data_IF_610201063537
#
_entry.id   IF_610201063537
#
_cell.length_a   1.000
_cell.length_b   1.000
_cell.length_c   1.000
_cell.angle_alpha   90.00
_cell.angle_beta   90.00
_cell.angle_gamma   90.00
#
_symmetry.space_group_name_H-M   'P 1'
#
loop_
_entity.id
_entity.type
_entity.pdbx_description
1 polymer ?
#
# COMPACT_ATOMS: atom_id res chain seq x y z
N UNK A 1 22.75 -6.65 -0.67
CA UNK A 1 21.20 -6.28 0.01
C UNK A 1 20.10 -6.44 -0.33
N UNK A 2 19.22 -7.03 -0.09
CA UNK A 2 17.61 -7.17 -0.57
C UNK A 2 16.96 -6.00 -0.78
N UNK A 3 16.50 -5.87 -1.95
CA UNK A 3 15.44 -4.96 -2.49
C UNK A 3 13.94 -5.52 -1.87
N UNK A 4 13.28 -4.41 -1.53
CA UNK A 4 11.86 -4.77 -0.81
C UNK A 4 11.03 -5.35 -1.71
N UNK A 5 10.61 -6.32 -0.79
CA UNK A 5 9.56 -6.90 -2.04
C UNK A 5 8.24 -6.34 -2.02
N UNK A 6 7.83 -6.50 -0.31
CA UNK A 6 6.66 -5.53 -0.63
C UNK A 6 6.35 -4.03 0.09
N UNK A 7 5.55 -3.05 -1.50
CA UNK A 7 5.14 -1.74 -0.71
C UNK A 7 4.46 -1.35 0.04
N UNK A 8 3.57 -0.67 1.01
CA UNK A 8 2.57 -0.91 1.86
C UNK A 8 2.22 0.75 1.37
N UNK A 9 0.98 0.94 0.93
CA UNK A 9 0.84 2.40 0.54
C UNK A 9 -0.64 2.69 1.11
N UNK A 10 -0.81 3.68 1.85
CA UNK A 10 -2.50 4.41 2.07
C UNK A 10 -2.76 4.79 0.36
N UNK A 11 -3.37 4.76 0.65
CA UNK A 11 -4.57 5.86 -0.50
C UNK A 11 -4.00 7.30 -0.06
N UNK A 12 -4.23 7.93 -1.23
CA UNK A 12 -3.74 9.67 -1.46
C UNK A 12 -5.41 10.45 -1.15
N UNK A 13 -4.97 11.39 -0.38
CA UNK A 13 -6.14 11.86 -0.23
C UNK A 13 -7.60 12.45 -0.70
N UNK A 14 -8.54 11.63 -0.61
CA UNK A 14 -9.74 12.14 -0.49
C UNK A 14 -10.58 12.67 -0.56
N UNK A 15 -10.38 13.83 0.27
CA UNK A 15 -11.44 14.33 1.33
C UNK A 15 -11.61 13.67 2.80
N UNK A 16 -12.97 14.24 3.05
CA UNK A 16 -13.77 13.58 4.00
C UNK A 16 -14.67 12.76 3.66
N UNK A 17 -14.88 11.66 4.40
CA UNK A 17 -16.09 10.66 4.25
C UNK A 17 -17.11 11.48 4.38
N UNK A 18 -17.80 12.79 5.65
CA UNK A 18 -19.13 13.90 6.07
C UNK A 18 -18.99 14.45 5.00
N UNK A 19 -17.97 14.96 3.87
CA UNK A 19 -18.46 15.70 2.85
C UNK A 19 -18.66 14.71 1.34
N UNK A 20 -18.43 13.58 1.88
CA UNK A 20 -19.28 13.12 0.08
C UNK A 20 -20.93 12.20 0.45
N UNK A 21 -21.91 12.57 -0.61
CA UNK A 21 -22.99 12.13 -0.50
C UNK A 21 -22.97 10.76 -1.96
N UNK A 22 -23.40 9.63 -0.93
CA UNK A 22 -23.43 8.02 -1.99
C UNK A 22 -22.22 7.22 -1.44
N UNK A 23 -22.05 6.40 -1.74
CA UNK A 23 -21.05 5.08 -1.67
C UNK A 23 -20.06 5.35 -1.49
N UNK A 24 -19.73 4.96 0.01
CA UNK A 24 -17.96 5.93 -0.10
C UNK A 24 -16.99 5.12 -0.72
N UNK A 25 -17.29 3.41 -1.22
CA UNK A 25 -16.74 2.92 -2.34
C UNK A 25 -15.97 3.53 -3.38
N UNK A 26 -16.78 4.32 -3.44
CA UNK A 26 -16.37 5.14 -4.84
C UNK A 26 -15.96 6.52 -4.74
N UNK A 27 -15.93 6.68 -3.83
CA UNK A 27 -15.76 8.18 -3.42
C UNK A 27 -13.96 8.22 -4.14
N UNK A 28 -13.64 8.96 -4.92
CA UNK A 28 -12.56 9.57 -5.87
C UNK A 28 -11.30 10.24 -4.89
N UNK A 29 -9.99 10.00 -5.52
CA UNK A 29 -9.03 11.16 -4.59
C UNK A 29 -9.65 12.36 -5.42
N UNK A 30 -9.05 13.39 -4.60
CA UNK A 30 -9.18 15.18 -4.90
C UNK A 30 -7.80 14.62 -5.93
N UNK A 31 -8.25 16.22 -6.14
CA UNK A 31 -7.07 17.27 -6.96
C UNK A 31 -5.19 16.64 -6.42
N UNK A 32 -5.33 17.15 -5.08
CA UNK A 32 -4.47 16.78 -4.40
C UNK A 32 -4.03 15.57 -4.43
N UNK A 33 -4.56 14.20 -4.19
CA UNK A 33 -4.56 13.48 -3.84
C UNK A 33 -4.04 12.33 -5.08
N UNK A 34 -4.73 13.17 -6.23
CA UNK A 34 -4.20 12.64 -7.77
C UNK A 34 -3.04 13.11 -8.03
N UNK A 35 -1.77 14.68 -7.60
CA UNK A 35 -0.78 14.92 -7.21
C UNK A 35 -0.21 13.82 -6.09
N UNK A 36 -0.07 13.69 -5.67
CA UNK A 36 0.46 12.90 -4.41
C UNK A 36 0.40 11.30 -5.25
N UNK A 37 -0.16 10.93 -5.91
CA UNK A 37 -0.12 9.46 -6.82
C UNK A 37 0.78 9.53 -7.98
N UNK A 38 0.75 10.62 -8.58
CA UNK A 38 1.76 10.80 -9.49
C UNK A 38 2.97 10.59 -8.95
N UNK A 39 3.64 11.68 -7.47
CA UNK A 39 4.62 11.21 -7.39
C UNK A 39 5.25 9.89 -6.23
N UNK A 40 4.23 9.42 -6.00
CA UNK A 40 4.39 7.94 -5.69
C UNK A 40 4.29 7.20 -6.81
N UNK A 41 3.83 7.20 -7.36
CA UNK A 41 4.39 6.89 -9.04
C UNK A 41 5.97 7.24 -9.47
N UNK A 42 6.64 8.30 -9.06
CA UNK A 42 7.34 8.84 -9.57
C UNK A 42 8.52 8.15 -8.51
N UNK A 43 8.12 7.83 -7.43
CA UNK A 43 9.20 7.13 -6.34
C UNK A 43 9.24 5.82 -6.49
N UNK A 44 8.37 4.99 -7.01
CA UNK A 44 8.05 3.44 -6.92
C UNK A 44 8.20 2.98 -8.83
N UNK A 45 8.56 3.75 -9.62
CA UNK A 45 9.00 3.20 -11.06
C UNK A 45 10.03 2.35 -10.87
N UNK A 46 10.96 2.67 -10.05
CA UNK A 46 12.23 1.84 -10.13
C UNK A 46 12.23 1.08 -9.08
N UNK A 47 11.12 0.36 -8.50
CA UNK A 47 10.84 -0.83 -7.38
C UNK A 47 11.08 -1.76 -7.84
N UNK A 48 10.60 -2.14 -9.44
CA UNK A 48 10.86 -3.41 -9.65
C UNK A 48 9.66 -4.24 -9.21
N UNK A 49 8.55 -3.68 -9.05
CA UNK A 49 6.96 -4.14 -8.94
C UNK A 49 6.51 -5.25 -10.36
N UNK A 50 5.99 -6.08 -9.51
CA UNK A 50 5.68 -7.20 -10.70
C UNK A 50 4.34 -7.46 -10.70
N UNK A 51 3.47 -6.21 -9.27
CA UNK A 51 2.10 -6.91 -8.75
C UNK A 51 1.63 -5.52 -8.24
N UNK A 52 0.58 -5.19 -8.86
CA UNK A 52 -0.40 -3.92 -8.11
C UNK A 52 -1.29 -4.14 -7.66
N UNK A 53 -1.52 -4.65 -5.65
CA UNK A 53 -2.92 -5.07 -5.23
C UNK A 53 -3.25 -3.65 -4.93
N UNK A 54 -4.68 -3.67 -4.63
CA UNK A 54 -5.68 -2.52 -3.94
C UNK A 54 -7.09 -3.37 -3.31
N UNK A 55 -7.03 -2.14 -2.64
CA UNK A 55 -8.32 -2.87 -1.77
C UNK A 55 -9.50 -2.06 -3.07
N UNK A 56 -10.80 -2.78 -3.02
CA UNK A 56 -11.74 -2.53 -3.91
C UNK A 56 -12.34 -1.28 -4.07
N UNK A 57 -11.62 -0.24 -2.90
CA UNK A 57 -12.26 1.16 -3.09
C UNK A 57 -11.65 1.91 -4.16
N UNK A 58 -12.44 2.83 -4.71
CA UNK A 58 -11.80 3.62 -5.57
C UNK A 58 -10.40 4.31 -5.55
N UNK A 59 -10.67 5.05 -4.29
CA UNK A 59 -9.66 6.06 -3.89
C UNK A 59 -7.97 4.66 -3.43
N UNK A 60 -8.12 4.29 -3.37
CA UNK A 60 -6.91 3.10 -3.22
C UNK A 60 -6.63 2.72 -4.31
N UNK A 61 -7.20 1.80 -5.71
CA UNK A 61 -7.21 1.66 -7.14
C UNK A 61 -6.43 3.08 -7.95
N UNK A 62 -7.05 4.17 -7.48
CA UNK A 62 -7.02 5.65 -8.56
C UNK A 62 -5.37 5.82 -7.62
N UNK A 63 -4.89 5.56 -6.37
CA UNK A 63 -3.58 5.58 -5.57
C UNK A 63 -2.59 4.80 -6.19
N UNK A 64 -2.71 3.97 -7.56
CA UNK A 64 -1.96 3.08 -7.90
C UNK A 64 -1.57 3.13 -9.66
N UNK A 65 -2.92 3.94 -9.47
CA UNK A 65 -3.15 3.84 -11.26
C UNK A 65 -2.01 4.80 -12.26
N UNK A 66 -1.41 5.77 -11.73
CA UNK A 66 -0.21 6.70 -12.41
C UNK A 66 0.55 5.44 -12.24
N UNK A 67 1.14 5.22 -11.15
CA UNK A 67 2.36 3.73 -11.23
C UNK A 67 2.17 2.55 -12.45
N UNK A 68 0.30 2.08 -12.32
CA UNK A 68 0.17 0.85 -13.68
C UNK A 68 0.61 1.67 -14.94
N UNK A 69 0.15 2.66 -14.88
CA UNK A 69 0.41 3.12 -16.67
C UNK A 69 1.99 3.76 -16.84
N UNK A 70 2.94 3.72 -15.94
CA UNK A 70 4.28 3.58 -15.91
C UNK A 70 4.70 2.29 -16.03
N UNK A 71 4.36 1.49 -15.16
CA UNK A 71 4.79 -0.48 -15.42
C UNK A 71 4.10 -1.18 -16.36
N UNK A 72 2.87 -0.98 -16.65
CA UNK A 72 2.39 -1.67 -17.97
C UNK A 72 1.36 -2.48 -17.34
N UNK A 73 1.40 -2.10 -15.74
CA UNK A 73 0.42 -3.26 -15.21
C UNK A 73 -0.70 -3.08 -14.76
N UNK A 74 -1.39 -3.90 -14.50
CA UNK A 74 -3.21 -3.66 -13.97
C UNK A 74 -2.87 -3.81 -12.36
N UNK A 75 -4.08 -3.10 -11.98
CA UNK A 75 -4.19 -3.03 -10.63
C UNK A 75 -5.06 -3.99 -10.49
N UNK A 76 -4.84 -5.18 -9.20
CA UNK A 76 -5.73 -6.15 -8.85
C UNK A 76 -6.34 -5.85 -7.47
N UNK A 77 -7.67 -5.87 -7.65
CA UNK A 77 -8.48 -5.95 -6.23
C UNK A 77 -8.15 -7.00 -5.38
N UNK A 78 -7.78 -6.81 -4.16
CA UNK A 78 -7.56 -7.56 -3.22
C UNK A 78 -8.49 -7.45 -1.99
N UNK A 79 -9.97 -8.21 -1.77
CA UNK A 79 -10.42 -8.33 -0.58
C UNK A 79 -9.80 -8.50 0.66
N UNK A 80 -8.60 -8.50 1.07
CA UNK A 80 -7.55 -8.78 2.53
C UNK A 80 -7.40 -7.19 2.58
N UNK A 81 -7.28 -6.00 1.64
CA UNK A 81 -6.95 -4.64 1.79
C UNK A 81 -8.11 -3.80 1.83
N UNK A 82 -8.86 -4.49 1.73
CA UNK A 82 -10.68 -3.56 1.95
C UNK A 82 -10.54 -3.13 3.32
N UNK A 83 -10.97 -1.87 3.50
CA UNK A 83 -11.33 -1.23 5.07
C UNK A 83 -12.35 -2.50 5.69
N UNK A 84 -12.19 -2.30 7.02
CA UNK A 84 -12.55 -3.44 7.81
C UNK A 84 -11.72 -4.80 7.74
N UNK A 85 -10.89 -5.39 6.43
CA UNK A 85 -10.25 -6.40 6.55
C UNK A 85 -9.29 -6.54 7.79
N UNK A 86 -8.91 -7.78 7.97
CA UNK A 86 -7.57 -8.28 8.67
C UNK A 86 -6.36 -8.35 8.42
N UNK A 87 -5.47 -7.50 9.42
CA UNK A 87 -4.17 -7.25 8.82
C UNK A 87 -3.52 -8.46 8.65
N UNK A 88 -3.59 -9.41 9.27
CA UNK A 88 -3.15 -10.21 9.59
C UNK A 88 -3.02 -11.40 8.35
N UNK A 89 -4.24 -11.63 7.50
CA UNK A 89 -4.60 -12.23 6.67
C UNK A 89 -3.85 -11.16 5.02
N UNK A 90 -4.15 -9.76 5.41
CA UNK A 90 -3.39 -9.39 4.01
C UNK A 90 -1.75 -9.47 3.88
N UNK A 91 -1.50 -9.41 5.81
CA UNK A 91 0.27 -9.64 5.29
C UNK A 91 0.59 -11.40 5.38
N UNK A 92 -0.27 -12.22 5.04
CA UNK A 92 -0.03 -13.89 4.53
C UNK A 92 -0.17 -13.81 3.73
N UNK A 93 -1.04 -13.22 2.98
CA UNK A 93 -1.20 -13.11 1.06
C UNK A 93 0.09 -12.66 0.43
N UNK A 94 0.63 -11.32 1.63
CA UNK A 94 1.68 -10.47 1.12
C UNK A 94 2.80 -11.26 0.75
N UNK A 95 3.29 -12.16 2.10
CA UNK A 95 4.40 -12.72 2.05
C UNK A 95 4.17 -13.91 0.83
N UNK A 96 3.14 -14.70 0.74
CA UNK A 96 2.83 -15.77 0.03
C UNK A 96 3.42 -15.38 -1.86
N UNK A 97 2.89 -14.47 -1.87
CA UNK A 97 3.23 -13.81 -3.08
C UNK A 97 4.93 -13.22 -3.21
N UNK A 98 5.56 -13.13 -1.97
CA UNK A 98 7.02 -12.65 -2.21
C UNK A 98 8.05 -13.87 -2.46
N UNK A 99 7.07 -14.90 -1.67
CA UNK A 99 7.97 -16.21 -1.63
C UNK A 99 7.49 -16.76 -3.18
N UNK A 100 7.09 -16.36 -4.08
CA UNK A 100 7.08 -16.31 -5.59
C UNK A 100 7.82 -16.12 -6.35
N UNK A 101 8.48 -15.11 -5.66
CA UNK A 101 9.32 -13.94 -5.88
C UNK A 101 8.79 -12.67 -7.11
N UNK A 102 7.68 -12.42 -6.36
CA UNK A 102 6.69 -11.08 -7.08
C UNK A 102 7.38 -9.88 -6.31
N UNK A 103 7.23 -8.61 -6.55
CA UNK A 103 7.36 -7.64 -5.79
C UNK A 103 6.45 -6.64 -5.76
N UNK A 104 5.49 -6.69 -4.80
CA UNK A 104 4.16 -6.36 -4.50
C UNK A 104 3.91 -4.89 -4.24
N UNK A 105 3.43 -3.95 -4.83
CA UNK A 105 2.57 -2.19 -4.17
C UNK A 105 1.53 -2.89 -4.07
N UNK A 106 0.99 -2.65 -2.59
CA UNK A 106 -0.21 -2.62 -1.97
C UNK A 106 -1.06 -1.59 -1.77
N UNK A 107 -2.02 -0.76 -1.79
CA UNK A 107 -2.54 0.26 -1.68
C UNK A 107 -3.92 -0.29 -0.69
N UNK A 108 -3.79 0.03 0.49
CA UNK A 108 -4.98 0.07 1.04
C UNK A 108 -5.81 1.13 2.48
N UNK A 109 -6.23 0.79 3.77
CA UNK A 109 -6.37 2.37 4.49
C UNK A 109 -6.01 2.10 5.36
N UNK A 110 -6.07 3.13 6.41
CA UNK A 110 -5.42 3.30 7.82
C UNK A 110 -5.88 2.77 8.73
N UNK A 111 -6.45 1.97 8.40
CA UNK A 111 -6.94 0.37 9.81
C UNK A 111 -6.27 -0.37 9.47
N UNK A 112 -6.20 -1.29 8.37
CA UNK A 112 -5.79 -2.94 8.04
C UNK A 112 -4.09 -2.08 8.04
N UNK A 113 -3.76 -0.65 7.38
CA UNK A 113 -2.31 -1.19 7.39
C UNK A 113 -1.42 -0.88 8.25
N UNK A 114 -1.97 -0.49 9.62
CA UNK A 114 -1.56 -0.43 10.96
C UNK A 114 -0.84 -1.51 11.79
N UNK A 115 -2.28 -2.80 11.00
CA UNK A 115 -2.38 -3.84 11.77
C UNK A 115 -1.48 -4.92 10.54
N UNK A 116 -1.18 -4.47 9.55
CA UNK A 116 0.00 -5.67 8.77
C UNK A 116 1.04 -5.09 9.20
N UNK A 117 1.79 -3.95 9.60
CA UNK A 117 2.79 -3.60 10.31
C UNK A 117 2.77 -4.27 11.69
N UNK A 118 2.40 -3.69 12.46
CA UNK A 118 1.90 -4.68 14.26
C UNK A 118 2.09 -6.00 14.24
N UNK A 119 1.57 -6.52 13.01
CA UNK A 119 1.61 -8.41 12.80
C UNK A 119 3.14 -8.48 12.52
N UNK A 120 3.97 -7.84 11.59
CA UNK A 120 5.11 -7.96 10.87
C UNK A 120 5.79 -7.99 11.95
N UNK A 121 6.16 -7.07 12.94
CA UNK A 121 6.63 -6.47 14.33
C UNK A 121 6.43 -7.62 15.20
N UNK A 122 5.40 -8.19 15.54
CA UNK A 122 5.67 -9.27 16.48
C UNK A 122 6.00 -10.28 16.07
N UNK A 123 6.03 -11.07 14.56
CA UNK A 123 6.92 -11.92 13.93
C UNK A 123 8.62 -11.57 14.06
N UNK A 124 8.76 -11.20 14.14
CA UNK A 124 10.18 -10.07 14.30
C UNK A 124 11.18 -9.10 13.28
N UNK A 125 9.80 -8.04 12.73
CA UNK A 125 10.41 -7.19 11.84
C UNK A 125 10.90 -6.15 12.59
N UNK A 126 11.56 -5.39 12.32
CA UNK A 126 12.18 -3.65 13.02
C UNK A 126 11.18 -2.89 11.75
N UNK A 127 10.71 -2.12 12.62
CA UNK A 127 10.37 -0.63 11.95
C UNK A 127 10.80 0.42 12.60
N UNK A 128 11.14 1.12 11.19
CA UNK A 128 11.41 2.34 10.99
C UNK A 128 10.93 3.65 10.56
N UNK A 129 9.99 4.27 11.36
CA UNK A 129 9.09 5.30 10.92
C UNK A 129 7.97 4.75 12.12
N UNK A 130 6.78 5.62 11.41
CA UNK A 130 5.55 6.23 12.05
C UNK A 130 4.83 4.25 12.19
N UNK A 131 4.29 3.95 12.91
CA UNK A 131 3.61 2.30 12.52
C UNK A 131 1.87 2.99 12.23
N UNK A 132 1.45 4.38 12.01
CA UNK A 132 0.27 4.49 11.79
C UNK A 132 0.54 5.34 10.65
N UNK A 133 0.34 5.44 8.86
CA UNK A 133 0.72 5.93 7.80
C UNK A 133 -0.33 7.44 7.64
N UNK A 134 0.39 8.12 7.66
CA UNK A 134 -1.10 9.40 6.94
C UNK A 134 -1.38 8.91 5.13
N UNK A 135 -2.26 9.33 4.76
CA UNK A 135 -2.66 9.69 3.67
C UNK A 135 -1.49 9.88 2.48
N UNK A 136 -1.12 8.93 1.61
CA UNK A 136 -0.13 8.95 0.70
C UNK A 136 1.08 8.35 1.17
N UNK A 137 1.16 8.42 2.42
CA UNK A 137 2.40 7.64 3.58
C UNK A 137 2.66 5.84 2.70
N UNK A 138 3.89 5.54 2.78
CA UNK A 138 3.94 4.54 2.43
C UNK A 138 5.59 3.68 3.11
N UNK A 139 5.43 2.39 2.84
CA UNK A 139 6.46 1.45 3.75
C UNK A 139 7.46 0.92 2.40
N UNK A 140 8.92 0.79 2.60
CA UNK A 140 8.99 -0.84 2.15
C UNK A 140 9.24 -1.64 3.21
N UNK A 141 9.32 -2.97 2.65
CA UNK A 141 9.43 -4.34 3.60
C UNK A 141 10.22 -5.24 2.97
N UNK A 142 11.25 -5.38 3.46
CA UNK A 142 12.59 -5.83 3.24
C UNK A 142 12.01 -7.65 3.23
N UNK A 143 12.07 -9.02 2.78
CA UNK A 143 11.64 -10.24 3.04
C UNK A 143 12.69 -10.96 3.28
N UNK A 144 13.05 -11.69 4.33
CA UNK A 144 14.10 -12.30 4.65
C UNK A 144 13.54 -14.07 4.77
N UNK A 145 13.87 -15.19 4.92
CA UNK A 145 13.54 -16.03 5.39
C UNK A 145 12.11 -16.30 5.81
N UNK A 146 11.28 -15.74 4.46
CA UNK A 146 9.87 -16.11 4.25
C UNK A 146 9.28 -14.76 5.39
N UNK A 147 9.89 -14.15 5.59
CA UNK A 147 9.34 -12.95 7.01
C UNK A 147 9.63 -11.61 6.55
N UNK A 148 9.01 -10.40 7.13
CA UNK A 148 9.74 -9.57 6.47
C UNK A 148 10.42 -9.14 7.77
N UNK A 149 11.43 -8.74 7.41
CA UNK A 149 12.81 -8.12 8.38
C UNK A 149 12.82 -7.14 8.52
N UNK A 150 12.44 -6.10 8.03
CA UNK A 150 12.90 -4.47 8.31
C UNK A 150 11.46 -3.94 7.26
N UNK A 151 11.16 -2.93 7.89
CA UNK A 151 9.89 -2.14 7.72
C UNK A 151 10.30 -0.70 7.66
N UNK A 152 10.99 0.26 6.54
CA UNK A 152 10.75 1.75 6.50
C UNK A 152 9.51 2.21 6.08
N UNK A 153 9.55 3.53 7.07
CA UNK A 153 8.37 4.16 6.37
C UNK A 153 8.82 5.73 5.42
N UNK A 154 7.84 6.06 5.09
CA UNK A 154 8.10 7.48 3.73
C UNK A 154 6.98 8.32 4.47
N UNK A 155 7.50 9.45 4.75
CA UNK A 155 6.26 10.71 4.81
C UNK A 155 5.39 10.55 3.54
N UNK A 156 4.08 11.19 3.98
CA UNK A 156 3.38 11.05 2.20
C UNK A 156 4.24 12.53 1.43
N UNK A 157 4.24 12.04 -0.27
CA UNK A 157 4.73 13.72 -0.79
C UNK A 157 3.88 14.76 -0.53
N UNK A 158 4.25 15.93 -0.35
CA UNK A 158 4.15 17.71 -0.03
C UNK A 158 2.80 17.94 -1.01
#
# INVERSE_FOLDING_TARGET
MSKPQIHLVRHAHAGKRAGWHGDDTVRPLTQRGQHQSDEIAAALVTSGATALWSSPYLRCAQTLLPLAAKLGLEVSDKANLCEGAWGADALDELLAAASEGQVVVASSHGDVLPEVIATAVRRGAILRGDPSPRKAGRYECTVENGQISTIVGFDPPA
#
